data_IF_676371139620
#
_entry.id   IF_676371139620
#
_cell.length_a   1.000
_cell.length_b   1.000
_cell.length_c   1.000
_cell.angle_alpha   90.00
_cell.angle_beta   90.00
_cell.angle_gamma   90.00
#
_symmetry.space_group_name_H-M   'P 1'
#
loop_
_entity.id
_entity.type
_entity.pdbx_description
1 polymer ?
#
# COMPACT_ATOMS: atom_id res chain seq x y z
N UNK A 1 -15.01 15.10 0.08
CA UNK A 1 -14.13 14.54 -1.19
C UNK A 1 -13.09 13.58 -1.16
N UNK A 2 -13.42 12.54 -1.80
CA UNK A 2 -12.50 11.58 -1.81
C UNK A 2 -11.20 11.59 -2.03
N UNK A 3 -10.46 11.14 -0.94
CA UNK A 3 -9.29 10.94 -1.74
C UNK A 3 -8.23 10.24 -2.63
N UNK A 4 -7.17 11.09 -3.55
CA UNK A 4 -6.68 10.36 -4.62
C UNK A 4 -5.34 9.58 -3.73
N UNK A 5 -6.18 7.98 -3.87
CA UNK A 5 -5.31 7.04 -3.29
C UNK A 5 -3.92 6.68 -3.57
N UNK A 6 -2.71 7.00 -3.39
CA UNK A 6 -1.17 6.81 -3.61
C UNK A 6 -0.83 5.33 -3.53
N UNK A 7 0.47 4.92 -3.53
CA UNK A 7 0.77 3.76 -3.96
C UNK A 7 1.19 3.82 -2.16
N UNK A 8 2.06 2.61 -1.34
CA UNK A 8 2.44 2.98 0.30
C UNK A 8 3.64 1.42 0.33
N UNK A 9 4.65 2.21 -0.57
CA UNK A 9 6.05 1.21 -1.30
C UNK A 9 7.08 1.88 0.11
N UNK A 10 7.80 0.57 0.92
CA UNK A 10 8.91 0.67 1.58
C UNK A 10 8.71 2.01 2.62
N UNK A 11 7.48 1.94 3.47
CA UNK A 11 7.00 3.11 4.26
C UNK A 11 6.75 4.20 4.00
N UNK A 12 6.23 4.37 2.56
CA UNK A 12 5.87 5.72 1.73
C UNK A 12 5.30 5.97 0.97
N UNK A 13 3.84 6.53 1.46
CA UNK A 13 3.24 7.04 0.56
C UNK A 13 3.60 7.52 -1.10
N UNK A 14 3.60 7.25 -2.20
CA UNK A 14 3.68 7.78 -3.80
C UNK A 14 2.86 7.86 -4.84
N UNK A 15 3.30 8.30 -5.83
CA UNK A 15 2.69 8.15 -6.89
C UNK A 15 3.08 7.13 -7.93
N UNK A 16 2.44 6.36 -8.34
CA UNK A 16 3.05 5.49 -9.67
C UNK A 16 4.32 5.49 -10.29
N UNK A 17 5.22 4.87 -11.00
CA UNK A 17 6.34 5.36 -11.36
C UNK A 17 6.01 6.12 -12.86
N UNK A 18 4.52 5.43 -13.68
CA UNK A 18 4.30 6.21 -14.53
C UNK A 18 3.45 7.43 -14.60
N UNK A 19 2.69 7.82 -13.04
CA UNK A 19 1.98 8.95 -13.20
C UNK A 19 0.30 8.27 -13.85
N UNK A 20 0.42 6.65 -13.90
CA UNK A 20 -1.10 6.87 -14.15
C UNK A 20 -1.89 6.64 -13.16
N UNK A 21 -2.76 7.15 -13.28
CA UNK A 21 -4.50 6.80 -12.59
C UNK A 21 -5.87 5.87 -12.96
N UNK A 22 -6.56 5.45 -11.85
CA UNK A 22 -7.83 5.12 -12.80
C UNK A 22 -8.71 5.78 -11.91
N UNK A 23 -9.77 6.04 -12.14
CA UNK A 23 -11.20 6.30 -11.72
C UNK A 23 -11.67 5.69 -10.89
N UNK A 24 -11.36 5.67 -9.17
CA UNK A 24 -12.88 4.98 -8.45
C UNK A 24 -13.93 5.32 -8.86
N UNK A 25 -15.01 4.44 -9.14
CA UNK A 25 -16.41 4.87 -9.30
C UNK A 25 -17.29 4.61 -8.22
N UNK A 26 -18.40 5.30 -7.92
CA UNK A 26 -19.32 4.45 -7.04
C UNK A 26 -20.59 3.77 -7.94
N UNK A 27 -20.57 2.44 -7.21
CA UNK A 27 -21.32 1.55 -7.31
C UNK A 27 -22.57 1.66 -8.08
N UNK A 28 -23.10 2.63 -7.19
CA UNK A 28 -24.51 3.12 -7.29
C UNK A 28 -25.00 3.87 -8.08
N UNK A 29 -24.10 4.57 -8.98
CA UNK A 29 -24.19 6.31 -9.68
C UNK A 29 -23.61 5.56 -10.93
N UNK A 30 -22.21 4.71 -11.02
CA UNK A 30 -21.70 4.70 -11.72
C UNK A 30 -20.23 6.58 -12.29
N UNK A 31 -20.51 7.70 -11.25
CA UNK A 31 -19.85 8.71 -11.08
C UNK A 31 -18.72 8.19 -10.42
N UNK A 32 -17.69 9.49 -10.84
CA UNK A 32 -15.73 8.63 -10.97
C UNK A 32 -16.50 9.97 -9.00
N UNK A 33 -15.81 8.82 -7.79
CA UNK A 33 -16.05 9.67 -6.85
C UNK A 33 -14.32 10.06 -6.48
N UNK A 34 -13.38 9.60 -7.17
CA UNK A 34 -11.90 10.10 -6.80
C UNK A 34 -11.17 8.67 -7.56
N UNK A 35 -9.51 8.96 -7.59
CA UNK A 35 -8.73 8.46 -8.28
C UNK A 35 -7.39 7.41 -7.73
N UNK A 36 -7.33 6.19 -8.02
CA UNK A 36 -6.42 5.09 -7.81
C UNK A 36 -5.14 5.06 -8.36
N UNK A 37 -3.90 5.29 -8.00
CA UNK A 37 -2.41 4.85 -8.85
C UNK A 37 -2.57 3.87 -9.30
N UNK A 38 -2.36 3.95 -10.50
CA UNK A 38 -2.63 2.53 -11.20
C UNK A 38 -1.02 2.02 -11.16
N UNK A 39 -0.80 0.88 -10.01
CA UNK A 39 1.17 0.35 -10.49
C UNK A 39 1.47 -0.35 -11.59
N UNK A 40 2.17 -0.76 -12.09
CA UNK A 40 2.99 -1.08 -12.93
C UNK A 40 4.22 -1.92 -12.84
N UNK A 41 4.65 -2.75 -13.66
CA UNK A 41 5.99 -3.35 -13.47
C UNK A 41 6.84 -2.75 -12.36
N UNK A 42 7.25 -1.94 -12.77
CA UNK A 42 8.03 -0.91 -12.38
C UNK A 42 8.28 -0.73 -10.78
N UNK A 43 6.67 -0.60 -10.09
CA UNK A 43 6.28 -0.29 -9.14
C UNK A 43 6.06 -1.62 -8.60
N UNK A 44 5.80 -2.74 -9.00
CA UNK A 44 6.25 -4.05 -8.41
C UNK A 44 7.55 -4.52 -8.42
N UNK A 45 8.50 -4.11 -9.24
CA UNK A 45 9.79 -4.31 -8.41
C UNK A 45 10.20 -3.57 -7.61
N UNK A 46 9.71 -2.30 -7.38
CA UNK A 46 10.20 -1.50 -6.05
C UNK A 46 9.50 -2.08 -5.20
N UNK A 47 8.62 -2.93 -5.22
CA UNK A 47 7.70 -3.20 -3.84
C UNK A 47 8.04 -4.62 -3.19
N UNK A 48 8.80 -5.52 -4.33
CA UNK A 48 9.52 -6.50 -4.40
C UNK A 48 10.55 -6.55 -3.56
N UNK A 49 11.73 -5.62 -4.24
CA UNK A 49 12.90 -5.08 -3.37
C UNK A 49 12.42 -4.53 -1.84
N UNK A 50 11.94 -4.11 -1.34
CA UNK A 50 11.35 -3.14 -0.38
C UNK A 50 10.81 -4.36 0.83
N UNK A 51 9.76 -5.66 0.41
CA UNK A 51 9.20 -6.50 0.41
C UNK A 51 10.78 -7.68 1.22
N UNK A 52 11.61 -7.91 -0.01
CA UNK A 52 12.74 -8.44 0.05
C UNK A 52 13.17 -8.23 1.24
N UNK A 53 14.00 -7.13 1.64
CA UNK A 53 14.52 -6.25 2.59
C UNK A 53 13.71 -6.49 3.85
N UNK A 54 12.65 -6.04 3.53
CA UNK A 54 11.79 -6.18 4.99
C UNK A 54 11.55 -7.80 5.61
N UNK A 55 11.94 -8.36 5.18
CA UNK A 55 11.82 -9.86 5.24
C UNK A 55 12.77 -10.65 5.81
N UNK A 56 13.85 -10.21 5.48
CA UNK A 56 15.21 -10.06 6.10
C UNK A 56 15.34 -9.79 7.20
N UNK A 57 15.04 -8.98 7.69
CA UNK A 57 14.76 -8.14 9.07
C UNK A 57 13.80 -9.29 10.20
N UNK A 58 12.51 -8.97 9.47
CA UNK A 58 11.13 -9.84 10.09
C UNK A 58 11.31 -11.20 10.46
N UNK A 59 11.98 -11.74 9.06
CA UNK A 59 11.72 -13.32 9.59
C UNK A 59 12.67 -13.73 11.36
N UNK A 60 13.76 -12.33 11.38
CA UNK A 60 15.03 -12.69 12.88
C UNK A 60 13.81 -12.17 14.24
N UNK A 61 12.57 -11.21 13.40
CA UNK A 61 11.47 -11.10 14.83
C UNK A 61 10.66 -12.64 15.46
N UNK A 62 11.08 -11.99 16.72
CA UNK A 62 10.00 -13.32 17.54
C UNK A 62 8.87 -13.29 17.58
N UNK A 63 7.96 -14.44 17.75
CA UNK A 63 6.42 -14.25 17.23
C UNK A 63 5.71 -13.52 18.38
N UNK A 64 5.83 -13.43 19.43
CA UNK A 64 5.61 -12.54 20.97
C UNK A 64 5.87 -11.08 20.27
N UNK A 65 6.77 -10.77 19.78
CA UNK A 65 7.28 -9.29 19.35
C UNK A 65 6.03 -8.94 17.85
N UNK A 66 6.01 -9.94 16.94
CA UNK A 66 4.93 -9.92 15.91
C UNK A 66 3.62 -9.69 16.53
N UNK A 67 3.26 -10.63 17.55
CA UNK A 67 2.03 -10.45 18.28
C UNK A 67 1.64 -8.48 18.42
N UNK A 68 2.78 -7.92 19.81
CA UNK A 68 2.52 -6.95 19.93
C UNK A 68 2.30 -5.79 18.60
N UNK A 69 2.97 -6.48 17.19
CA UNK A 69 2.64 -5.32 16.38
C UNK A 69 1.37 -5.46 15.55
N UNK A 70 0.88 -6.26 15.57
CA UNK A 70 -0.18 -7.05 15.19
C UNK A 70 -1.40 -6.47 16.12
N UNK A 71 -1.16 -6.41 17.35
CA UNK A 71 -2.02 -5.99 18.50
C UNK A 71 -2.46 -4.42 18.50
N UNK A 72 -1.30 -3.96 18.36
CA UNK A 72 -0.88 -2.76 18.17
C UNK A 72 -1.83 -1.98 16.73
N UNK A 73 -1.99 -2.72 15.80
CA UNK A 73 -2.19 -2.32 14.34
C UNK A 73 -3.62 -2.46 14.84
N UNK A 74 -4.43 -3.52 14.98
CA UNK A 74 -5.54 -3.93 15.74
C UNK A 74 -6.36 -2.74 16.33
N UNK A 75 -5.73 -2.21 17.76
CA UNK A 75 -6.09 -1.47 18.08
C UNK A 75 -6.47 0.15 17.70
N UNK A 76 -5.31 0.32 16.59
CA UNK A 76 -5.70 1.91 15.29
C UNK A 76 -6.40 1.09 14.57
N UNK A 77 -6.92 0.38 14.31
CA UNK A 77 -8.80 0.26 13.21
C UNK A 77 -9.55 1.02 13.46
#
# INVERSE_FOLDING_TARGET
MYTDVSLLIDGSWRPAVSGKTMAVLNPATGDPIGNVAHAEKSDLDLALSAAQKGFELWRKVSAYDRYKVMRKAADNL
#
